data_IF_023951245136
#
_entry.id   IF_023951245136
#
_cell.length_a   1.000
_cell.length_b   1.000
_cell.length_c   1.000
_cell.angle_alpha   90.00
_cell.angle_beta   90.00
_cell.angle_gamma   90.00
#
_symmetry.space_group_name_H-M   'P 1'
#
loop_
_entity.id
_entity.type
_entity.pdbx_description
1 polymer ?
#
# COMPACT_ATOMS: atom_id res chain seq x y z
N UNK A 1 -17.21 -1.17 3.93
CA UNK A 1 -16.31 -1.20 2.79
C UNK A 1 -16.52 -2.55 1.75
N UNK A 2 -16.98 -3.57 2.19
CA UNK A 2 -17.22 -4.72 1.56
C UNK A 2 -18.56 -4.65 1.17
N UNK A 3 -19.77 -3.58 1.68
CA UNK A 3 -20.87 -3.26 0.93
C UNK A 3 -21.15 -2.64 -0.15
N UNK A 4 -19.90 -1.77 -0.98
CA UNK A 4 -19.58 -2.23 -1.58
C UNK A 4 -19.46 -3.02 -3.08
N UNK A 5 -19.41 -4.35 -2.67
CA UNK A 5 -19.21 -5.45 -3.62
C UNK A 5 -20.82 -5.58 -4.38
N UNK A 6 -21.64 -5.43 -4.10
CA UNK A 6 -22.61 -5.64 -4.36
C UNK A 6 -23.09 -7.15 -3.62
N UNK A 7 -24.38 -7.46 -4.31
CA UNK A 7 -24.34 -9.20 -4.23
C UNK A 7 -24.76 -10.00 -4.89
N UNK A 8 -23.41 -9.71 -5.91
CA UNK A 8 -23.02 -10.66 -7.21
C UNK A 8 -22.01 -11.98 -6.26
N UNK A 9 -22.80 -13.01 -6.07
CA UNK A 9 -21.73 -13.84 -5.71
C UNK A 9 -20.54 -14.31 -6.33
N UNK A 10 -21.01 -14.05 -7.35
CA UNK A 10 -19.85 -14.74 -8.67
C UNK A 10 -18.55 -14.22 -8.78
N UNK A 11 -18.01 -14.31 -7.44
CA UNK A 11 -16.50 -15.33 -8.00
C UNK A 11 -15.39 -14.65 -8.72
N UNK A 12 -15.50 -12.68 -9.34
CA UNK A 12 -14.25 -12.16 -9.47
C UNK A 12 -14.00 -11.03 -9.43
N UNK A 13 -13.43 -11.07 -7.78
CA UNK A 13 -13.60 -9.92 -6.90
C UNK A 13 -11.40 -9.80 -7.19
N UNK A 14 -10.75 -8.33 -7.54
CA UNK A 14 -9.64 -8.10 -6.98
C UNK A 14 -9.83 -7.44 -6.21
N UNK A 15 -8.75 -7.23 -4.90
CA UNK A 15 -8.16 -6.43 -4.31
C UNK A 15 -7.04 -5.67 -4.46
N UNK A 16 -7.46 -4.20 -4.72
CA UNK A 16 -5.74 -3.49 -5.41
C UNK A 16 -5.84 -3.02 -3.60
N UNK A 17 -4.86 -3.37 -3.28
CA UNK A 17 -3.93 -2.37 -2.16
C UNK A 17 -2.77 -1.47 -2.17
N UNK A 18 -2.52 -0.29 -1.93
CA UNK A 18 -1.60 0.83 -1.78
C UNK A 18 -1.31 0.61 -0.83
N UNK A 19 -0.01 1.08 -0.91
CA UNK A 19 0.86 1.22 0.76
C UNK A 19 0.10 0.88 1.82
N UNK A 20 -0.12 1.40 2.90
CA UNK A 20 -0.27 1.10 3.82
C UNK A 20 -1.73 0.14 4.01
N UNK A 21 -2.62 0.28 2.66
CA UNK A 21 -3.67 -1.04 2.69
C UNK A 21 -2.95 -2.46 2.10
N UNK A 22 -1.73 -2.85 2.25
CA UNK A 22 -0.96 -4.30 2.05
C UNK A 22 -1.27 -4.75 3.41
N UNK A 23 -1.52 -4.09 4.61
CA UNK A 23 -1.73 -4.45 5.77
C UNK A 23 -2.97 -4.96 6.56
N UNK A 24 -4.09 -4.56 5.10
CA UNK A 24 -5.74 -4.87 5.58
C UNK A 24 -5.85 -5.85 4.42
N UNK A 25 -5.19 -5.88 3.35
CA UNK A 25 -5.37 -6.37 2.20
C UNK A 25 -5.65 -8.39 2.36
N UNK A 26 -5.24 -8.66 3.37
CA UNK A 26 -5.38 -10.32 3.61
C UNK A 26 -6.53 -10.38 4.28
N UNK A 27 -6.97 -9.49 5.03
CA UNK A 27 -8.45 -9.77 5.60
C UNK A 27 -9.71 -9.52 4.88
N UNK A 28 -9.50 -8.55 3.55
CA UNK A 28 -10.30 -7.94 2.61
C UNK A 28 -9.96 -9.28 1.97
N UNK A 29 -9.02 -9.31 0.91
CA UNK A 29 -9.05 -10.87 0.28
C UNK A 29 -9.87 -11.93 0.90
N UNK A 30 -9.98 -12.44 2.04
CA UNK A 30 -10.34 -13.22 3.10
C UNK A 30 -11.48 -13.20 2.80
N UNK A 31 -12.21 -12.19 3.31
CA UNK A 31 -13.74 -12.05 3.63
C UNK A 31 -14.52 -11.88 2.35
N UNK A 32 -13.94 -10.87 1.17
CA UNK A 32 -14.10 -10.86 -0.54
C UNK A 32 -14.22 -12.32 -0.99
N UNK A 33 -13.84 -13.23 -0.61
CA UNK A 33 -13.35 -14.70 -1.39
C UNK A 33 -12.77 -13.98 -2.81
N UNK A 34 -11.53 -13.18 -2.50
CA UNK A 34 -11.23 -12.29 -3.63
C UNK A 34 -9.87 -13.37 -4.81
N UNK A 35 -10.22 -13.32 -5.99
CA UNK A 35 -9.68 -14.19 -7.36
C UNK A 35 -7.85 -14.01 -6.77
N UNK A 36 -7.95 -12.44 -7.01
CA UNK A 36 -6.25 -12.05 -6.97
C UNK A 36 -6.36 -10.81 -5.98
N UNK A 37 -4.94 -10.66 -5.49
CA UNK A 37 -4.61 -9.38 -4.69
C UNK A 37 -3.34 -8.61 -5.48
N UNK A 38 -3.39 -7.47 -5.73
CA UNK A 38 -2.52 -6.42 -6.41
C UNK A 38 -2.31 -5.48 -5.53
N UNK A 39 -1.17 -5.90 -5.11
CA UNK A 39 -0.18 -5.04 -4.08
C UNK A 39 0.50 -3.33 -4.61
N UNK A 40 0.14 -2.52 -4.69
CA UNK A 40 0.93 -1.36 -5.05
C UNK A 40 1.92 -0.51 -4.14
N UNK A 41 3.31 -0.63 -4.46
CA UNK A 41 3.83 0.18 -3.24
C UNK A 41 3.27 -0.71 -1.71
N UNK A 42 2.99 -1.47 -1.88
CA UNK A 42 2.57 -1.47 -0.51
C UNK A 42 3.23 -2.60 0.65
N UNK A 43 2.81 -2.31 1.88
CA UNK A 43 3.48 -2.98 3.11
C UNK A 43 2.79 -4.17 3.19
N UNK A 44 3.99 -5.29 3.40
CA UNK A 44 3.59 -6.41 3.29
C UNK A 44 3.78 -6.59 4.96
N UNK A 45 1.88 -7.06 4.90
CA UNK A 45 1.72 -7.84 6.56
C UNK A 45 2.72 -8.93 7.16
N UNK A 46 3.31 -8.75 8.26
CA UNK A 46 3.67 -10.25 9.22
C UNK A 46 2.62 -10.60 9.85
N UNK A 47 1.70 -11.58 9.52
CA UNK A 47 0.71 -12.45 10.28
C UNK A 47 1.19 -12.69 12.09
N UNK A 48 0.33 -12.49 12.52
CA UNK A 48 0.68 -12.40 14.31
C UNK A 48 1.33 -11.04 14.52
N UNK A 49 2.26 -10.34 13.88
CA UNK A 49 3.35 -9.01 14.24
C UNK A 49 2.23 -7.87 14.57
N UNK A 50 3.04 -6.74 14.79
CA UNK A 50 2.49 -5.42 14.21
C UNK A 50 3.62 -4.36 13.30
N UNK A 51 3.63 -3.92 12.74
CA UNK A 51 4.51 -3.66 11.50
C UNK A 51 4.90 -2.61 12.53
N UNK A 52 4.94 -1.90 13.05
CA UNK A 52 5.98 -0.60 14.19
C UNK A 52 7.07 -1.63 14.40
N UNK A 53 7.11 -2.69 14.57
CA UNK A 53 7.95 -3.78 15.70
C UNK A 53 8.84 -3.54 13.99
N UNK A 54 8.06 -4.56 12.70
CA UNK A 54 8.65 -4.57 12.07
C UNK A 54 9.74 -4.09 11.26
N UNK A 55 8.51 -2.36 11.21
CA UNK A 55 9.60 -1.49 10.64
C UNK A 55 10.47 -1.03 11.45
N UNK A 56 10.57 -1.14 12.66
CA UNK A 56 12.08 -0.69 13.66
C UNK A 56 13.04 -1.72 13.25
N UNK A 57 12.59 -2.99 12.76
CA UNK A 57 13.92 -4.29 12.70
C UNK A 57 14.22 -4.15 11.05
N UNK A 58 13.62 -3.78 10.04
CA UNK A 58 13.85 -3.83 8.79
C UNK A 58 13.76 -2.60 8.06
N UNK A 59 13.19 -1.48 8.94
CA UNK A 59 13.54 -0.03 8.06
C UNK A 59 12.53 -0.30 6.88
N UNK A 60 11.47 -0.75 6.88
CA UNK A 60 10.54 -0.94 5.85
C UNK A 60 10.10 0.44 5.32
N UNK A 61 9.95 1.72 6.29
CA UNK A 61 9.72 2.84 5.34
C UNK A 61 10.42 3.39 5.66
N UNK A 62 11.10 4.49 4.61
CA UNK A 62 12.32 5.95 4.75
C UNK A 62 11.66 6.63 5.75
N UNK A 63 12.61 7.32 6.26
CA UNK A 63 12.04 8.09 7.48
C UNK A 63 12.03 9.80 6.94
N UNK A 64 12.22 10.09 6.18
CA UNK A 64 12.58 11.65 5.91
C UNK A 64 10.87 12.14 5.39
N UNK A 65 10.09 11.37 5.05
CA UNK A 65 8.32 11.78 4.93
C UNK A 65 7.65 12.34 5.84
N UNK A 66 8.54 11.68 7.52
CA UNK A 66 7.70 12.17 8.70
C UNK A 66 8.02 13.42 9.05
N UNK A 67 8.85 14.08 8.17
CA UNK A 67 8.72 15.80 8.45
C UNK A 67 7.66 16.59 8.02
N UNK A 68 7.35 16.11 7.32
CA UNK A 68 5.90 16.79 6.86
C UNK A 68 4.78 16.14 7.33
N UNK A 69 4.49 15.35 8.45
CA UNK A 69 3.92 14.19 9.31
C UNK A 69 3.79 14.91 10.53
N UNK A 70 2.13 15.24 10.90
CA UNK A 70 2.15 15.60 12.65
C UNK A 70 0.98 14.66 12.98
N UNK A 71 1.03 14.94 14.81
CA UNK A 71 -0.54 14.23 15.03
C UNK A 71 -1.46 15.24 15.75
N UNK A 72 -2.87 14.92 15.51
CA UNK A 72 -3.86 15.44 15.82
C UNK A 72 -4.25 15.47 17.61
N UNK A 73 -4.87 15.81 18.23
CA UNK A 73 -5.38 15.29 19.32
C UNK A 73 -5.93 14.23 19.23
N UNK A 74 -6.26 13.61 18.46
CA UNK A 74 -6.55 12.06 18.72
C UNK A 74 -5.52 10.69 18.57
N UNK A 75 -4.30 11.49 18.13
CA UNK A 75 -3.04 10.86 17.82
C UNK A 75 -2.93 10.22 16.56
N UNK A 76 -3.76 10.78 15.38
CA UNK A 76 -3.77 10.42 13.98
C UNK A 76 -2.74 11.00 13.52
N UNK A 77 -2.48 10.24 12.59
CA UNK A 77 -1.30 11.21 11.72
C UNK A 77 -2.05 12.05 10.74
N UNK A 78 -1.60 13.37 10.44
CA UNK A 78 -1.81 14.34 9.52
C UNK A 78 -0.69 15.22 8.83
N UNK A 79 -1.07 15.09 7.46
CA UNK A 79 0.30 15.43 6.27
C UNK A 79 -0.43 17.04 6.73
N UNK A 80 1.12 17.87 7.38
CA UNK A 80 0.77 19.18 7.28
C UNK A 80 1.49 20.28 6.28
N UNK A 81 2.53 19.68 5.68
CA UNK A 81 3.45 20.08 4.42
C UNK A 81 2.84 19.95 2.92
N UNK A 82 2.62 20.39 2.37
CA UNK A 82 2.43 19.60 0.81
C UNK A 82 3.20 19.73 -0.06
N UNK A 83 4.62 20.09 0.15
CA UNK A 83 6.11 20.02 -0.26
C UNK A 83 6.21 18.63 -0.17
N UNK A 84 6.38 18.54 1.28
CA UNK A 84 6.91 17.14 1.24
C UNK A 84 5.64 15.84 1.11
N UNK A 85 4.56 16.35 0.89
CA UNK A 85 3.81 15.46 0.83
C UNK A 85 3.85 15.20 -1.42
N UNK A 86 3.99 16.21 -1.56
CA UNK A 86 4.41 15.79 -3.29
C UNK A 86 5.51 15.33 -3.77
N UNK A 87 6.86 15.78 -2.61
CA UNK A 87 7.99 14.91 -2.86
C UNK A 87 8.18 13.45 -2.40
N UNK A 88 7.49 12.90 -1.36
CA UNK A 88 7.10 11.52 -1.27
C UNK A 88 5.98 11.01 -1.80
N UNK A 89 4.72 11.53 -1.44
CA UNK A 89 3.80 10.53 -1.79
C UNK A 89 3.24 10.68 -3.47
N UNK A 90 3.42 11.76 -4.15
CA UNK A 90 2.88 12.29 -5.11
C UNK A 90 4.11 12.39 -6.27
N UNK A 91 5.27 11.43 -5.54
CA UNK A 91 6.77 12.02 -6.97
C UNK A 91 6.38 11.62 -7.78
N UNK A 92 7.06 12.84 -9.12
CA UNK A 92 6.48 11.52 -10.45
C UNK A 92 5.01 11.89 -10.87
N UNK A 93 3.71 12.69 -9.82
CA UNK A 93 2.88 13.07 -10.30
C UNK A 93 2.49 14.72 -10.77
N UNK A 94 1.77 14.89 -12.06
CA UNK A 94 1.39 16.39 -12.40
C UNK A 94 1.33 17.30 -10.71
N UNK A 95 2.09 18.65 -11.10
CA UNK A 95 1.63 19.41 -9.67
C UNK A 95 0.08 19.79 -9.06
N UNK A 96 -0.82 19.91 -10.43
CA UNK A 96 -2.10 19.71 -10.26
C UNK A 96 -3.10 18.44 -9.76
N UNK A 97 -2.37 17.87 -10.17
CA UNK A 97 -3.21 16.16 -9.61
C UNK A 97 -2.39 16.15 -8.25
N UNK A 98 -1.27 16.45 -8.11
CA UNK A 98 -0.67 16.49 -6.26
C UNK A 98 -1.11 17.50 -5.41
N UNK A 99 -1.36 18.70 -6.04
CA UNK A 99 -2.53 19.81 -5.18
C UNK A 99 -3.60 18.92 -5.04
N UNK A 100 -4.49 18.51 -5.66
CA UNK A 100 -6.04 18.31 -5.94
C UNK A 100 -5.48 16.86 -4.92
N UNK A 101 -4.52 15.66 -4.68
CA UNK A 101 -4.75 14.98 -4.29
C UNK A 101 -4.49 15.13 -2.54
N UNK A 102 -3.32 15.62 -2.06
CA UNK A 102 -3.12 16.47 -0.68
C UNK A 102 -4.35 17.07 -0.24
N UNK A 103 -5.00 17.86 -1.02
CA UNK A 103 -6.52 18.72 -0.22
C UNK A 103 -7.32 17.45 -0.11
N UNK A 104 -7.28 16.20 -0.75
CA UNK A 104 -8.30 15.32 -0.02
C UNK A 104 -7.57 14.56 0.88
N UNK A 105 -6.66 14.71 1.36
CA UNK A 105 -5.85 14.20 2.61
C UNK A 105 -6.54 14.04 3.99
N UNK A 106 -6.70 13.12 4.62
CA UNK A 106 -7.64 13.04 6.07
C UNK A 106 -6.55 12.48 7.51
N UNK A 107 -7.10 12.84 8.23
CA UNK A 107 -5.72 12.20 9.82
C UNK A 107 -6.50 10.68 9.44
N UNK A 108 -5.14 10.18 9.44
CA UNK A 108 -5.17 8.94 9.47
C UNK A 108 -4.99 8.14 10.61
N UNK A 109 -5.75 6.90 11.14
CA UNK A 109 -5.22 6.51 12.22
C UNK A 109 -4.16 5.89 12.42
N UNK A 110 -3.36 5.60 13.40
CA UNK A 110 -2.00 4.86 13.57
C UNK A 110 -2.10 3.47 14.11
N UNK A 111 -3.34 2.91 14.58
CA UNK A 111 -3.60 2.16 15.03
C UNK A 111 -3.53 0.71 14.23
N UNK A 112 -3.63 0.65 12.62
CA UNK A 112 -3.09 0.44 11.55
C UNK A 112 -1.68 -0.47 12.11
N UNK A 113 -0.90 0.27 12.52
CA UNK A 113 0.77 0.31 12.09
C UNK A 113 1.31 -0.58 13.72
N UNK A 114 0.08 -0.31 15.01
CA UNK A 114 0.94 -0.83 16.07
C UNK A 114 0.01 -1.67 16.93
N UNK A 115 -1.25 -2.07 16.39
CA UNK A 115 -2.02 -3.66 16.83
C UNK A 115 -1.22 -4.36 16.07
N UNK A 116 -1.75 -5.71 16.79
CA UNK A 116 -1.67 -7.17 16.21
C UNK A 116 -1.70 -7.12 14.85
N UNK A 117 -1.64 -7.64 14.01
CA UNK A 117 -2.21 -8.05 12.68
C UNK A 117 -2.95 -9.58 13.12
N UNK A 118 -4.32 -9.06 12.64
CA UNK A 118 -5.68 -10.35 12.93
C UNK A 118 -5.28 -11.42 11.98
N UNK A 119 -4.60 -11.13 11.00
CA UNK A 119 -4.43 -12.02 9.74
C UNK A 119 -3.84 -13.15 9.87
N UNK A 120 -4.40 -14.61 10.12
CA UNK A 120 -3.87 -15.90 10.51
C UNK A 120 -3.06 -16.45 9.36
N UNK A 121 -3.17 -16.15 8.22
CA UNK A 121 -2.41 -16.56 7.41
C UNK A 121 -1.89 -15.29 5.96
N UNK A 122 -0.79 -15.40 5.29
CA UNK A 122 -0.50 -14.33 4.55
C UNK A 122 0.93 -15.33 3.41
N UNK A 123 0.86 -14.93 2.45
CA UNK A 123 -0.25 -14.79 1.48
C UNK A 123 -1.84 -15.74 1.25
N UNK A 124 -2.74 -15.03 0.88
CA UNK A 124 -4.26 -15.58 0.93
C UNK A 124 -3.59 -17.28 -0.09
N UNK A 125 -3.97 -18.69 0.36
CA UNK A 125 -3.84 -19.75 0.20
C UNK A 125 -4.97 -19.29 -1.45
N UNK A 126 -6.01 -18.89 -1.78
CA UNK A 126 -6.59 -19.30 -3.00
C UNK A 126 -6.57 -18.32 -3.78
N UNK A 127 -5.59 -17.04 -3.22
CA UNK A 127 -5.41 -15.62 -4.41
C UNK A 127 -4.40 -15.82 -4.95
N UNK A 128 -4.45 -15.48 -5.96
CA UNK A 128 -3.06 -14.62 -7.10
C UNK A 128 -2.55 -13.67 -6.14
N UNK A 129 -1.52 -13.79 -6.04
CA UNK A 129 -1.16 -12.33 -5.69
C UNK A 129 0.25 -12.10 -6.97
N UNK A 130 -0.10 -10.21 -6.94
CA UNK A 130 0.95 -10.22 -8.12
C UNK A 130 1.05 -8.39 -6.98
N UNK A 131 2.74 -8.63 -7.22
CA UNK A 131 3.10 -7.22 -6.29
C UNK A 131 3.75 -6.44 -7.32
N UNK A 132 3.45 -4.83 -7.03
CA UNK A 132 4.03 -3.75 -8.29
C UNK A 132 4.80 -2.95 -6.92
N UNK A 133 6.12 -2.48 -7.85
CA UNK A 133 6.78 -1.96 -6.90
C UNK A 133 7.37 -0.60 -7.99
N UNK A 134 7.30 0.59 -7.47
CA UNK A 134 8.19 1.74 -7.93
C UNK A 134 9.44 1.88 -7.45
N UNK A 135 9.95 2.35 -8.68
CA UNK A 135 11.68 2.12 -8.10
C UNK A 135 12.03 3.73 -7.60
N UNK A 136 11.18 4.95 -7.83
CA UNK A 136 11.73 5.94 -7.16
C UNK A 136 10.52 6.27 -5.44
N UNK A 137 10.08 5.10 -5.12
CA UNK A 137 9.22 5.62 -3.82
C UNK A 137 10.42 5.83 -2.78
N UNK A 138 9.61 6.83 -2.35
CA UNK A 138 10.50 7.82 -1.21
C UNK A 138 9.48 7.44 0.22
N UNK A 139 8.86 6.74 0.13
CA UNK A 139 7.90 6.07 1.37
C UNK A 139 8.09 4.79 1.30
N UNK A 140 8.29 3.78 0.90
CA UNK A 140 8.19 2.19 0.85
C UNK A 140 9.87 1.61 0.63
N UNK A 141 11.18 1.43 1.25
CA UNK A 141 11.86 0.95 0.56
C UNK A 141 12.08 0.17 -0.50
N UNK A 142 12.41 0.43 -1.62
CA UNK A 142 12.59 -0.16 -2.68
C UNK A 142 13.54 -1.46 -2.79
N UNK A 143 14.62 -0.94 -2.06
CA UNK A 143 15.58 -1.89 -1.58
C UNK A 143 15.27 -3.30 -0.36
N UNK A 144 14.60 -2.86 0.50
CA UNK A 144 13.20 -3.56 1.36
C UNK A 144 12.69 -4.70 0.11
N UNK A 145 11.85 -3.94 -0.51
CA UNK A 145 10.84 -4.83 -0.97
C UNK A 145 11.53 -5.81 -2.54
N UNK A 146 12.51 -5.41 -3.00
CA UNK A 146 13.58 -6.44 -3.52
C UNK A 146 13.90 -7.83 -2.66
N UNK A 147 14.53 -7.66 -1.28
CA UNK A 147 14.34 -8.93 -0.77
C UNK A 147 13.24 -9.27 0.04
N UNK A 148 12.62 -8.45 0.86
CA UNK A 148 11.10 -8.95 1.12
C UNK A 148 10.54 -9.90 0.41
N UNK A 149 9.86 -9.12 -1.00
CA UNK A 149 8.88 -9.60 -1.51
C UNK A 149 8.74 -11.06 -2.05
N UNK A 150 10.49 -11.60 -2.52
CA UNK A 150 10.54 -13.07 -3.07
C UNK A 150 10.66 -14.29 -1.70
N UNK A 151 10.95 -13.64 -0.69
CA UNK A 151 11.50 -14.02 0.58
C UNK A 151 9.85 -14.32 0.88
N UNK A 152 9.08 -13.31 1.22
CA UNK A 152 7.98 -13.80 2.07
C UNK A 152 6.63 -14.12 1.22
N UNK A 153 6.60 -14.19 -0.08
CA UNK A 153 5.81 -13.84 -1.35
C UNK A 153 6.32 -15.23 -2.09
N UNK A 154 7.27 -15.80 -2.41
CA UNK A 154 7.89 -16.49 -3.73
C UNK A 154 7.58 -16.39 -4.67
N UNK A 155 7.90 -14.90 -4.98
CA UNK A 155 7.60 -13.97 -6.19
C UNK A 155 7.95 -12.71 -6.63
N UNK A 156 8.27 -12.83 -8.04
CA UNK A 156 9.43 -11.54 -8.27
C UNK A 156 8.16 -10.56 -8.29
N UNK A 157 8.82 -8.92 -7.98
CA UNK A 157 7.19 -8.00 -8.22
C UNK A 157 7.63 -7.34 -10.00
N UNK A 158 6.37 -6.64 -10.67
CA UNK A 158 5.94 -5.82 -11.31
C UNK A 158 7.06 -4.51 -11.41
N UNK A 159 8.33 -4.21 -11.84
CA UNK A 159 8.47 -3.14 -11.62
C UNK A 159 8.52 -2.04 -12.43
N UNK A 160 8.22 -0.63 -11.65
CA UNK A 160 7.88 0.31 -12.70
C UNK A 160 9.10 1.31 -12.31
N UNK A 161 9.98 1.24 -13.63
CA UNK A 161 10.58 2.17 -13.56
C UNK A 161 10.51 3.97 -13.73
N UNK A 162 11.15 4.12 -12.86
CA UNK A 162 11.07 6.05 -12.59
C UNK A 162 9.90 6.12 -12.43
N UNK A 163 9.09 5.33 -11.51
CA UNK A 163 8.01 5.92 -10.92
C UNK A 163 7.65 5.62 -9.72
N UNK A 164 7.03 7.03 -8.88
CA UNK A 164 7.23 7.34 -7.69
C UNK A 164 5.94 6.44 -6.74
N UNK A 165 6.08 7.12 -5.37
CA UNK A 165 4.86 6.02 -4.40
C UNK A 165 3.30 5.82 -5.08
N UNK A 166 2.63 6.72 -5.90
CA UNK A 166 1.47 6.53 -6.10
C UNK A 166 1.31 6.77 -7.53
N UNK A 167 1.85 5.06 -8.47
CA UNK A 167 1.42 4.66 -9.40
C UNK A 167 0.04 4.77 -10.52
N UNK A 168 -0.95 4.75 -9.59
CA UNK A 168 -2.57 4.93 -9.57
C UNK A 168 -2.71 6.22 -10.26
N UNK A 169 -1.84 7.58 -9.49
CA UNK A 169 -2.22 8.73 -9.87
C UNK A 169 -1.14 8.78 -11.38
N UNK A 170 -0.19 8.47 -11.18
CA UNK A 170 0.86 9.32 -11.91
C UNK A 170 1.06 8.88 -13.24
N UNK A 171 0.77 7.23 -13.76
CA UNK A 171 1.08 6.14 -14.13
C UNK A 171 -0.42 5.13 -14.52
N UNK A 172 -2.11 5.86 -14.27
CA UNK A 172 -3.16 4.83 -14.23
C UNK A 172 -3.06 4.15 -15.32
N UNK A 173 -2.88 4.40 -16.48
CA UNK A 173 -2.79 3.43 -17.47
C UNK A 173 -2.19 2.23 -17.12
N UNK A 174 -0.68 1.83 -16.74
CA UNK A 174 -0.17 0.94 -16.29
C UNK A 174 -0.60 0.22 -15.19
N UNK A 175 -1.76 0.81 -14.11
CA UNK A 175 -1.88 0.26 -13.06
C UNK A 175 -3.35 -0.64 -13.83
N UNK A 176 -3.95 -0.20 -14.76
CA UNK A 176 -5.15 -0.51 -14.71
C UNK A 176 -4.75 -2.07 -15.86
N UNK A 177 -3.69 -2.24 -16.99
CA UNK A 177 -3.66 -2.90 -17.27
C UNK A 177 -3.02 -4.19 -16.48
N UNK A 178 -2.57 -4.04 -15.26
CA UNK A 178 -2.25 -4.87 -14.30
C UNK A 178 -3.13 -5.65 -13.70
N UNK A 179 -4.38 -4.31 -13.60
CA UNK A 179 -5.80 -4.75 -12.85
C UNK A 179 -6.34 -5.66 -13.21
N UNK A 180 -6.61 -5.34 -14.81
CA UNK A 180 -7.09 -6.49 -15.72
C UNK A 180 -6.38 -7.75 -16.13
N UNK A 181 -5.52 -7.69 -16.10
CA UNK A 181 -4.64 -8.80 -15.79
C UNK A 181 -4.59 -9.82 -15.04
N UNK A 182 -4.58 -9.13 -13.67
CA UNK A 182 -4.79 -10.20 -12.41
C UNK A 182 -6.36 -11.14 -12.31
#
# INVERSE_FOLDING_TARGET
MLDALGTDPGGDVVVAAHSAGGLTAPLVAAEAGARAVVLVSALLPQPGGRFVEQNAEEHVLLADYQAGVERDAEGRRVWTDAELARDHLYNGCAPEDAASAYARLRPQASTIFSEISPAAAWPPATATVVDVRATEDRIVSPQWARVAVPQRLGLDSIVLEGVGHSPMLSHPGRVTEILLAA
#
